data_IF_859363778185
#
_entry.id   IF_859363778185
#
_cell.length_a   1.000
_cell.length_b   1.000
_cell.length_c   1.000
_cell.angle_alpha   90.00
_cell.angle_beta   90.00
_cell.angle_gamma   90.00
#
_symmetry.space_group_name_H-M   'P 1'
#
loop_
_entity.id
_entity.type
_entity.pdbx_description
1 polymer ?
#
# COMPACT_ATOMS: atom_id res chain seq x y z
N UNK A 1 24.33 14.45 3.37
CA UNK A 1 22.78 14.50 3.86
C UNK A 1 22.04 13.15 4.74
N UNK A 2 22.10 13.61 5.80
CA UNK A 2 21.37 12.31 6.92
C UNK A 2 20.70 11.68 6.54
N UNK A 3 20.64 10.16 7.08
CA UNK A 3 19.72 9.37 7.81
C UNK A 3 18.11 9.39 7.83
N UNK A 4 17.07 9.26 6.76
CA UNK A 4 16.10 9.34 7.71
C UNK A 4 15.34 8.06 7.62
N UNK A 5 16.31 7.09 8.57
CA UNK A 5 15.99 5.83 8.86
C UNK A 5 14.86 5.85 9.83
N UNK A 6 13.75 5.45 9.57
CA UNK A 6 11.92 5.35 10.10
C UNK A 6 11.75 6.42 11.33
N UNK A 7 11.38 7.20 10.69
CA UNK A 7 10.22 7.98 11.57
C UNK A 7 9.07 6.73 11.68
N UNK A 8 9.22 6.74 13.11
CA UNK A 8 7.93 5.74 13.25
C UNK A 8 6.47 6.74 13.26
N UNK A 9 5.60 5.49 12.16
CA UNK A 9 3.96 6.05 12.29
C UNK A 9 3.83 6.42 13.78
N UNK A 10 3.34 7.28 13.83
CA UNK A 10 2.60 7.57 14.98
C UNK A 10 1.93 6.57 15.68
N UNK A 11 1.51 5.68 16.72
CA UNK A 11 0.88 4.91 17.27
C UNK A 11 -0.26 5.13 17.12
N UNK A 12 -1.23 4.49 16.51
CA UNK A 12 -2.40 4.80 15.78
C UNK A 12 -2.61 5.61 14.46
N UNK A 13 -1.71 5.33 13.69
CA UNK A 13 -1.82 6.18 12.51
C UNK A 13 -1.64 4.95 11.27
N UNK A 14 -1.64 3.62 12.04
CA UNK A 14 -1.28 2.72 10.90
C UNK A 14 -2.29 1.80 9.87
N UNK A 15 -1.87 2.10 8.45
CA UNK A 15 -2.86 1.86 7.39
C UNK A 15 -3.69 0.11 7.40
N UNK A 16 -3.03 -0.71 7.89
CA UNK A 16 -3.91 -1.79 8.43
C UNK A 16 -5.38 -1.51 9.60
N UNK A 17 -5.37 -0.34 10.22
CA UNK A 17 -6.41 -0.06 10.36
C UNK A 17 -7.10 1.06 10.29
N UNK A 18 -6.79 1.94 9.16
CA UNK A 18 -7.56 2.75 8.62
C UNK A 18 -8.63 2.39 7.82
N UNK A 19 -9.77 2.90 7.85
CA UNK A 19 -10.94 2.62 6.85
C UNK A 19 -10.85 3.28 5.74
N UNK A 20 -11.30 2.50 4.28
CA UNK A 20 -11.34 3.07 3.37
C UNK A 20 -12.00 4.33 3.51
N UNK A 21 -11.64 5.10 1.98
CA UNK A 21 -12.35 6.01 1.62
C UNK A 21 -13.68 6.48 1.68
N UNK A 22 -14.40 7.40 2.05
CA UNK A 22 -15.92 7.09 1.55
C UNK A 22 -16.28 7.42 -0.06
N UNK A 23 -15.42 7.87 -0.48
CA UNK A 23 -15.38 7.78 -2.26
C UNK A 23 -15.09 6.47 -2.84
N UNK A 24 -14.56 5.29 -2.50
CA UNK A 24 -14.64 4.04 -3.01
C UNK A 24 -15.94 3.39 -2.90
N UNK A 25 -16.45 3.08 -3.69
CA UNK A 25 -17.68 1.77 -4.17
C UNK A 25 -16.66 0.31 -3.34
N UNK A 26 -17.81 0.07 -3.27
CA UNK A 26 -17.80 -1.54 -2.37
C UNK A 26 -16.97 -2.57 -2.96
N UNK A 27 -16.29 -2.54 -3.71
CA UNK A 27 -15.90 -3.64 -4.60
C UNK A 27 -13.82 -3.19 -4.13
N UNK A 28 -13.94 -1.85 -4.25
CA UNK A 28 -12.55 -0.96 -4.18
C UNK A 28 -12.10 -1.53 -2.10
N UNK A 29 -13.49 -0.59 -1.41
CA UNK A 29 -13.43 -1.08 0.11
C UNK A 29 -12.87 -2.68 0.18
N UNK A 30 -13.45 -3.56 -0.41
CA UNK A 30 -13.01 -5.00 -0.38
C UNK A 30 -11.72 -4.89 -0.74
N UNK A 31 -10.99 -4.50 -1.55
CA UNK A 31 -9.91 -4.73 -2.14
C UNK A 31 -8.71 -3.92 -1.03
N UNK A 32 -9.28 -2.71 -0.69
CA UNK A 32 -8.81 -2.05 0.59
C UNK A 32 -8.66 -2.77 1.67
N UNK A 33 -9.74 -3.41 2.24
CA UNK A 33 -9.37 -4.07 3.56
C UNK A 33 -8.15 -5.40 3.25
N UNK A 34 -8.51 -5.78 1.77
CA UNK A 34 -7.25 -7.41 1.86
C UNK A 34 -6.14 -6.69 1.97
N UNK A 35 -5.89 -5.42 1.16
CA UNK A 35 -4.40 -5.12 0.95
C UNK A 35 -3.54 -4.86 2.22
N UNK A 36 -4.35 -3.75 3.08
CA UNK A 36 -3.99 -3.46 4.22
C UNK A 36 -3.83 -4.81 5.02
N UNK A 37 -4.36 -5.81 5.54
CA UNK A 37 -4.08 -6.72 6.03
C UNK A 37 -2.99 -7.24 5.53
N UNK A 38 -2.26 -7.39 4.35
CA UNK A 38 -0.96 -7.43 4.19
C UNK A 38 -0.15 -6.79 3.76
N UNK A 39 -0.25 -5.39 4.20
CA UNK A 39 0.88 -4.66 4.89
C UNK A 39 1.69 -5.18 5.73
N UNK A 40 2.61 -4.48 6.03
CA UNK A 40 3.59 -5.01 7.01
C UNK A 40 3.36 -4.05 8.29
N UNK A 41 3.56 -4.09 9.60
CA UNK A 41 3.19 -3.15 10.26
C UNK A 41 4.28 -1.98 9.99
N UNK A 42 3.50 -0.90 10.97
CA UNK A 42 4.73 0.18 10.90
C UNK A 42 5.41 0.65 9.66
N UNK A 43 4.67 -0.11 8.00
CA UNK A 43 5.19 0.46 7.02
C UNK A 43 4.31 1.68 6.19
N UNK A 44 3.20 2.06 6.03
CA UNK A 44 2.18 2.80 6.17
C UNK A 44 1.24 3.34 6.98
N UNK A 45 0.47 4.62 6.91
CA UNK A 45 0.05 5.14 7.63
C UNK A 45 -0.98 6.33 6.97
N UNK A 46 -1.50 7.13 7.14
CA UNK A 46 -2.57 8.12 7.17
C UNK A 46 -2.12 8.99 6.17
N UNK A 47 -0.40 9.74 6.49
CA UNK A 47 0.15 9.93 5.11
C UNK A 47 0.28 9.43 3.94
N UNK A 48 0.38 7.96 3.75
CA UNK A 48 0.39 7.12 2.60
C UNK A 48 -0.94 6.55 1.95
N UNK A 49 -2.57 7.31 2.75
CA UNK A 49 -3.26 6.95 2.04
C UNK A 49 -3.83 7.20 0.58
N UNK A 50 -3.63 8.05 0.18
CA UNK A 50 -3.76 8.44 -1.01
C UNK A 50 -2.99 8.05 -2.19
N UNK A 51 -1.10 7.06 -2.20
CA UNK A 51 -0.70 6.31 -2.25
C UNK A 51 -1.20 5.11 -2.40
N UNK A 52 -1.74 4.67 -1.13
CA UNK A 52 -2.44 3.56 -0.90
C UNK A 52 -3.50 2.99 -1.63
N UNK A 53 -4.45 4.09 -1.60
CA UNK A 53 -5.66 4.45 -2.51
C UNK A 53 -4.86 4.07 -4.23
N UNK A 54 -4.03 4.53 -4.54
CA UNK A 54 -3.65 4.02 -6.13
C UNK A 54 -3.58 2.73 -6.06
N UNK A 55 -2.32 2.07 -5.20
CA UNK A 55 -2.38 0.74 -5.62
C UNK A 55 -3.81 -0.25 -5.09
N UNK A 56 -4.58 -0.14 -4.37
CA UNK A 56 -6.05 -0.48 -4.53
C UNK A 56 -6.75 -0.79 -5.48
N UNK A 57 -6.90 0.54 -6.11
CA UNK A 57 -7.20 1.04 -7.50
C UNK A 57 -6.89 0.01 -8.54
N UNK A 58 -5.53 0.09 -8.67
CA UNK A 58 -4.52 -0.84 -9.63
C UNK A 58 -4.55 -2.44 -9.38
N UNK A 59 -4.87 -2.69 -7.83
CA UNK A 59 -5.29 -4.36 -8.00
C UNK A 59 -6.41 -4.29 -8.14
N UNK A 60 -7.19 -3.76 -7.99
CA UNK A 60 -8.79 -3.80 -8.49
C UNK A 60 -8.80 -3.65 -10.24
N UNK A 61 -8.40 -2.98 -11.11
CA UNK A 61 -7.95 -3.24 -12.11
C UNK A 61 -7.58 -4.11 -12.90
N UNK A 62 -6.18 -4.74 -11.98
CA UNK A 62 -5.47 -5.45 -12.77
C UNK A 62 -6.50 -7.26 -12.48
N UNK A 63 -7.45 -7.48 -11.07
CA UNK A 63 -8.45 -8.25 -10.90
C UNK A 63 -9.59 -8.00 -11.89
N UNK A 64 -10.01 -6.92 -12.57
CA UNK A 64 -11.20 -7.02 -13.05
C UNK A 64 -10.55 -7.20 -14.92
N UNK A 65 -9.13 -7.89 -14.96
CA UNK A 65 -9.10 -7.42 -16.52
C UNK A 65 -8.59 -6.49 -17.75
N UNK A 66 -9.41 -5.51 -16.85
CA UNK A 66 -8.83 -4.28 -17.24
C UNK A 66 -7.35 -3.34 -17.74
N UNK A 67 -6.26 -4.14 -16.88
CA UNK A 67 -5.14 -3.64 -16.87
C UNK A 67 -4.41 -3.30 -18.06
N UNK A 68 -4.01 -2.61 -18.40
CA UNK A 68 -2.85 -2.68 -19.25
C UNK A 68 -1.08 -2.39 -18.92
N UNK A 69 -0.23 -2.82 -19.76
CA UNK A 69 1.41 -2.84 -19.19
C UNK A 69 1.82 -1.63 -18.54
N UNK A 70 1.10 -0.79 -18.58
CA UNK A 70 1.73 0.53 -17.62
C UNK A 70 1.38 -0.21 -16.44
N UNK A 71 -0.03 -0.41 -16.43
CA UNK A 71 -0.47 -0.46 -14.25
C UNK A 71 0.14 -1.55 -14.06
N UNK A 72 1.22 -2.57 -14.60
CA UNK A 72 1.73 -3.32 -13.83
C UNK A 72 2.76 -2.78 -13.87
N UNK A 73 3.76 -2.03 -14.79
CA UNK A 73 4.61 -1.27 -13.73
C UNK A 73 4.70 -0.30 -12.65
N UNK A 74 3.72 0.25 -12.81
CA UNK A 74 3.57 1.53 -11.65
C UNK A 74 2.94 0.47 -10.50
N UNK A 75 2.12 -0.78 -10.93
CA UNK A 75 1.78 -1.49 -9.48
C UNK A 75 2.60 -1.77 -9.00
N UNK A 76 4.06 -2.69 -9.65
CA UNK A 76 4.89 -3.03 -9.24
C UNK A 76 6.25 -1.91 -8.37
N UNK A 77 6.04 -1.29 -8.92
CA UNK A 77 6.51 0.01 -8.58
C UNK A 77 5.63 0.03 -6.88
N UNK A 78 4.71 -0.11 -6.46
CA UNK A 78 3.92 0.75 -5.13
C UNK A 78 4.12 -0.72 -4.66
N UNK A 79 3.91 -1.66 -4.84
CA UNK A 79 4.22 -3.17 -3.95
C UNK A 79 5.29 -3.27 -3.46
N UNK A 80 6.41 -2.78 -4.43
CA UNK A 80 7.96 -2.11 -3.60
C UNK A 80 7.48 -1.07 -2.57
N UNK A 81 7.16 -0.33 -2.90
CA UNK A 81 7.33 0.96 -1.86
C UNK A 81 6.55 0.61 -0.54
N UNK A 82 5.37 -0.03 -0.60
CA UNK A 82 4.77 -0.43 0.66
C UNK A 82 5.23 -1.95 1.32
N UNK A 83 6.49 -1.94 0.96
CA UNK A 83 7.14 -3.53 1.22
C UNK A 83 6.12 -4.69 1.42
N UNK A 84 5.32 -4.82 -0.03
CA UNK A 84 4.70 -6.18 -0.39
C UNK A 84 5.41 -6.61 -0.97
N UNK A 85 7.13 -6.42 -1.77
CA UNK A 85 7.49 -7.73 -2.49
C UNK A 85 8.90 -8.27 -1.12
N UNK A 86 9.18 -9.41 -1.65
CA UNK A 86 10.45 -10.02 -1.07
C UNK A 86 11.69 -9.10 -1.15
N UNK A 87 11.93 -8.05 -1.67
CA UNK A 87 13.09 -7.80 -2.04
C UNK A 87 12.38 -6.59 -1.20
N UNK A 88 11.59 -6.02 -0.85
CA UNK A 88 11.33 -4.55 -0.38
C UNK A 88 11.27 -4.89 0.90
N UNK A 89 10.89 -6.09 1.54
CA UNK A 89 11.00 -6.62 3.09
C UNK A 89 12.04 -6.55 3.51
N UNK A 90 13.14 -7.37 2.66
CA UNK A 90 14.48 -7.24 2.40
C UNK A 90 15.36 -5.68 3.39
N UNK A 91 14.94 -5.14 2.30
CA UNK A 91 15.48 -3.45 2.44
C UNK A 91 14.72 -2.80 3.85
N UNK A 92 13.48 -2.84 4.10
CA UNK A 92 12.44 -2.03 5.19
C UNK A 92 12.75 -2.87 6.47
N UNK A 93 12.44 -4.12 6.42
CA UNK A 93 12.46 -5.13 7.72
C UNK A 93 14.01 -5.31 8.02
N UNK A 94 15.12 -4.72 7.91
CA UNK A 94 16.06 -4.83 8.84
C UNK A 94 15.81 -4.58 9.90
N UNK A 95 16.32 -5.98 10.57
CA UNK A 95 16.56 -6.86 12.06
C UNK A 95 17.87 -5.87 12.43
#
# INVERSE_FOLDING_TARGET
MRERQNEPIAAGDDIRSAPPPNNLHDGLATVWQQVASLVPKDIAGKADQLAFEALVRLIYTMRSREAKAAHFARLQSLLAEFGMTPAARARLCKL
#
